data_IF_284253068011
#
_entry.id   IF_284253068011
#
_cell.length_a   1.000
_cell.length_b   1.000
_cell.length_c   1.000
_cell.angle_alpha   90.00
_cell.angle_beta   90.00
_cell.angle_gamma   90.00
#
_symmetry.space_group_name_H-M   'P 1'
#
loop_
_entity.id
_entity.type
_entity.pdbx_description
1 polymer ?
#
# COMPACT_ATOMS: atom_id res chain seq x y z
N UNK A 1 -4.78 -5.61 16.07
CA UNK A 1 -5.49 -5.28 14.76
C UNK A 1 -5.81 -3.92 15.19
N UNK A 2 -5.22 -3.02 14.33
CA UNK A 2 -5.37 -1.01 14.80
C UNK A 2 -7.02 -1.03 13.59
N UNK A 3 -7.23 -1.57 12.41
CA UNK A 3 -8.27 -1.01 12.01
C UNK A 3 -8.76 -2.22 11.36
N UNK A 4 -9.92 -2.39 11.91
CA UNK A 4 -11.05 -3.16 11.79
C UNK A 4 -11.97 -3.08 10.13
N UNK A 5 -11.86 -1.60 9.96
CA UNK A 5 -13.09 -1.39 9.04
C UNK A 5 -12.20 -0.02 7.80
N UNK A 6 -12.35 -0.38 6.66
CA UNK A 6 -11.88 1.29 5.70
C UNK A 6 -12.00 2.21 6.36
N UNK A 7 -13.25 2.62 7.21
CA UNK A 7 -13.55 4.01 7.67
C UNK A 7 -12.48 4.19 8.78
N UNK A 8 -12.04 3.38 9.54
CA UNK A 8 -11.29 3.62 10.90
C UNK A 8 -9.97 4.34 10.00
N UNK A 9 -9.49 3.26 8.87
CA UNK A 9 -8.19 3.21 8.52
C UNK A 9 -8.26 4.66 7.70
N UNK A 10 -9.33 5.09 7.00
CA UNK A 10 -9.51 6.23 6.02
C UNK A 10 -9.10 7.34 7.47
N UNK A 11 -10.10 7.57 8.07
CA UNK A 11 -10.19 8.97 9.45
C UNK A 11 -8.76 8.99 9.82
N UNK A 12 -7.84 8.02 9.97
CA UNK A 12 -6.40 7.89 10.88
C UNK A 12 -5.79 8.29 9.62
N UNK A 13 -5.66 7.64 8.62
CA UNK A 13 -4.72 7.49 7.69
C UNK A 13 -4.37 8.18 6.43
N UNK A 14 -6.26 8.19 5.38
CA UNK A 14 -6.46 8.87 4.73
C UNK A 14 -6.59 7.92 3.33
N UNK A 15 -7.89 8.00 2.30
CA UNK A 15 -8.45 7.81 1.11
C UNK A 15 -6.82 7.35 0.31
N UNK A 16 -6.20 8.10 0.19
CA UNK A 16 -4.80 7.74 -0.98
C UNK A 16 -3.83 6.83 -0.28
N UNK A 17 -3.75 6.65 1.00
CA UNK A 17 -2.86 5.25 1.44
C UNK A 17 -3.71 4.21 1.55
N UNK A 18 -5.14 4.45 1.80
CA UNK A 18 -5.91 2.83 1.79
C UNK A 18 -5.61 2.49 0.37
N UNK A 19 -6.07 3.71 -0.38
CA UNK A 19 -5.55 2.79 -2.83
C UNK A 19 -4.71 2.23 -2.24
N UNK A 20 -3.41 2.79 -1.72
CA UNK A 20 -1.97 2.83 -1.81
C UNK A 20 -1.89 0.83 -1.29
N UNK A 21 -2.40 0.86 0.01
CA UNK A 21 -2.27 -0.73 0.79
C UNK A 21 -3.29 -1.34 -0.51
N UNK A 22 -4.14 -1.14 -0.66
CA UNK A 22 -5.19 -2.10 -1.67
C UNK A 22 -3.94 -2.65 -2.46
N UNK A 23 -3.94 -1.35 -3.20
CA UNK A 23 -3.04 -2.17 -4.86
C UNK A 23 -1.60 -2.71 -4.42
N UNK A 24 -0.66 -2.40 -3.54
CA UNK A 24 0.43 -3.11 -3.36
C UNK A 24 -0.12 -4.49 -2.92
N UNK A 25 -0.72 -4.66 -2.05
CA UNK A 25 -1.51 -6.01 -1.05
C UNK A 25 -2.17 -6.58 -2.37
N UNK A 26 -2.84 -6.23 -3.63
CA UNK A 26 -3.32 -6.48 -4.93
C UNK A 26 -2.47 -7.26 -5.32
N UNK A 27 -0.98 -6.87 -5.77
CA UNK A 27 -0.12 -7.48 -6.76
C UNK A 27 0.59 -8.55 -5.85
N UNK A 28 0.88 -7.98 -4.27
CA UNK A 28 1.31 -9.36 -3.81
C UNK A 28 0.86 -10.81 -4.15
N UNK A 29 -0.47 -10.56 -3.89
CA UNK A 29 -1.68 -12.02 -4.26
C UNK A 29 -1.62 -12.66 -4.94
N UNK A 30 -1.07 -11.88 -6.21
CA UNK A 30 -0.40 -11.88 -7.36
C UNK A 30 0.70 -12.58 -7.45
N UNK A 31 1.70 -12.56 -6.74
CA UNK A 31 2.69 -13.06 -6.49
C UNK A 31 3.84 -12.62 -7.01
N UNK A 32 3.64 -11.01 -7.05
CA UNK A 32 4.61 -10.24 -7.83
C UNK A 32 5.70 -9.94 -6.35
N UNK A 33 7.31 -10.16 -6.78
CA UNK A 33 8.08 -9.78 -5.99
C UNK A 33 8.32 -8.39 -5.58
N UNK A 34 8.72 -7.77 -4.73
CA UNK A 34 8.94 -6.64 -4.19
C UNK A 34 9.04 -5.51 -5.33
N UNK A 35 10.38 -6.09 -5.77
CA UNK A 35 11.40 -5.19 -7.05
C UNK A 35 9.89 -5.24 -8.23
N UNK A 36 9.18 -5.85 -8.43
CA UNK A 36 8.33 -5.64 -9.40
C UNK A 36 6.55 -5.01 -9.07
N UNK A 37 7.00 -4.82 -8.18
CA UNK A 37 5.51 -4.07 -7.13
C UNK A 37 5.87 -2.77 -7.33
N UNK A 38 6.76 -2.52 -7.18
CA UNK A 38 7.67 -1.25 -7.02
C UNK A 38 7.81 -0.98 -8.74
N UNK A 39 8.25 -1.61 -9.50
CA UNK A 39 8.10 -1.12 -11.00
C UNK A 39 7.12 -1.01 -11.13
N UNK A 40 5.68 -1.69 -10.78
CA UNK A 40 4.65 -1.56 -11.28
C UNK A 40 3.92 -0.22 -10.86
N UNK A 41 4.12 -0.07 -9.16
CA UNK A 41 4.14 1.45 -8.75
C UNK A 41 4.55 2.91 -9.70
N UNK A 42 5.67 2.66 -10.01
CA UNK A 42 6.03 3.61 -10.90
C UNK A 42 5.50 3.75 -12.20
N UNK A 43 5.48 2.88 -12.85
CA UNK A 43 4.56 2.16 -14.34
C UNK A 43 3.34 3.21 -14.15
N UNK A 44 2.63 2.79 -13.45
CA UNK A 44 0.77 3.22 -13.44
C UNK A 44 0.91 4.09 -12.21
N UNK A 45 2.12 4.93 -11.98
CA UNK A 45 2.10 6.29 -11.44
C UNK A 45 1.52 6.45 -10.19
N UNK A 46 1.16 5.18 -9.29
CA UNK A 46 0.38 5.37 -8.06
C UNK A 46 1.76 5.98 -7.06
N UNK A 47 3.64 5.82 -7.43
CA UNK A 47 3.96 6.68 -6.55
C UNK A 47 4.89 7.58 -7.78
N UNK A 48 4.33 8.97 -7.45
CA UNK A 48 5.03 9.57 -9.07
C UNK A 48 6.63 9.99 -8.71
N UNK A 49 7.55 9.05 -7.56
CA UNK A 49 8.52 9.40 -7.91
C UNK A 49 9.43 7.97 -7.26
N UNK A 50 10.72 7.98 -7.86
CA UNK A 50 11.69 6.99 -7.14
C UNK A 50 11.78 7.50 -5.60
N UNK A 51 11.96 8.48 -5.80
CA UNK A 51 12.63 9.13 -3.87
C UNK A 51 11.28 8.59 -3.15
N UNK A 52 9.92 8.44 -3.31
CA UNK A 52 9.12 8.18 -2.66
C UNK A 52 8.75 6.92 -2.68
N UNK A 53 9.06 6.54 -2.94
CA UNK A 53 8.82 4.82 -3.51
C UNK A 53 8.89 4.07 -2.38
N UNK A 54 10.26 4.10 -2.03
CA UNK A 54 10.77 3.70 -0.25
C UNK A 54 9.89 4.09 0.42
N UNK A 55 9.88 5.50 0.97
CA UNK A 55 8.87 5.41 2.10
C UNK A 55 7.21 5.14 1.80
N UNK A 56 6.85 5.28 0.74
CA UNK A 56 5.57 4.29 0.36
C UNK A 56 5.34 2.85 0.49
N UNK A 57 6.33 2.32 -0.08
CA UNK A 57 6.29 0.96 0.86
C UNK A 57 7.04 0.92 2.01
N UNK A 58 7.67 1.61 2.55
CA UNK A 58 7.63 1.23 3.83
C UNK A 58 6.57 1.53 4.44
N UNK A 59 5.75 2.53 4.32
CA UNK A 59 4.50 2.68 5.08
C UNK A 59 4.03 1.18 4.98
N UNK A 60 3.95 0.71 4.00
CA UNK A 60 3.14 -0.64 3.36
C UNK A 60 3.27 -1.43 4.28
N UNK A 61 4.75 -1.97 4.46
CA UNK A 61 5.11 -3.10 5.04
C UNK A 61 4.47 -2.79 6.96
N UNK A 62 4.73 -1.14 7.54
CA UNK A 62 4.20 -0.94 8.29
C UNK A 62 2.79 -1.41 8.83
N UNK A 63 1.76 -1.09 8.11
CA UNK A 63 0.02 -1.36 8.33
C UNK A 63 -0.44 -2.31 7.93
N UNK A 64 0.13 -3.32 6.86
CA UNK A 64 -0.23 -4.61 6.03
C UNK A 64 -0.90 -5.19 7.29
N UNK A 65 -0.28 -5.28 8.08
CA UNK A 65 -0.70 -6.27 9.31
C UNK A 65 -1.79 -5.95 10.11
N UNK A 66 -1.98 -4.87 10.32
CA UNK A 66 -2.93 -3.57 11.07
C UNK A 66 -4.16 -3.48 10.18
N UNK A 67 -4.10 -4.20 8.72
CA UNK A 67 -5.76 -3.81 8.33
C UNK A 67 -6.19 -5.26 8.33
N UNK A 68 -7.80 -5.26 8.75
CA UNK A 68 -8.22 -6.66 8.91
C UNK A 68 -9.11 -7.13 7.52
N UNK A 69 -9.37 -6.21 6.68
CA UNK A 69 -10.29 -6.59 5.72
C UNK A 69 -9.21 -6.88 4.34
N UNK A 70 -8.29 -6.83 4.21
CA UNK A 70 -7.10 -7.06 3.24
C UNK A 70 -6.71 -8.54 3.41
#
# INVERSE_FOLDING_TARGET
MKYKTKEQFIAHKGIRRLGLVEYIKGLEHKGLAKEDVQAELIKNKVVKSPRMLDLDYRFYEEVKDEVAWI
#
